data_IF_814527590798
#
_entry.id   IF_814527590798
#
_cell.length_a   1.000
_cell.length_b   1.000
_cell.length_c   1.000
_cell.angle_alpha   90.00
_cell.angle_beta   90.00
_cell.angle_gamma   90.00
#
_symmetry.space_group_name_H-M   'P 1'
#
loop_
_entity.id
_entity.type
_entity.pdbx_description
1 polymer ?
#
# COMPACT_ATOMS: atom_id res chain seq x y z
N UNK A 1 -3.06 -22.53 -35.84
CA UNK A 1 -3.65 -21.29 -36.24
C UNK A 1 -2.79 -20.70 -35.03
N UNK A 2 -1.47 -20.10 -34.38
CA UNK A 2 -1.01 -20.83 -33.02
C UNK A 2 0.07 -19.69 -33.06
N UNK A 3 0.61 -18.48 -33.82
CA UNK A 3 1.77 -17.86 -33.64
C UNK A 3 1.03 -16.28 -33.27
N UNK A 4 0.24 -15.71 -32.84
CA UNK A 4 -0.05 -14.16 -32.03
C UNK A 4 -0.77 -14.65 -30.77
N UNK A 5 -1.26 -15.62 -30.38
CA UNK A 5 -1.30 -15.61 -29.25
C UNK A 5 0.11 -16.23 -28.39
N UNK A 6 0.93 -16.86 -28.89
CA UNK A 6 2.29 -17.09 -28.32
C UNK A 6 2.90 -15.86 -28.19
N UNK A 7 2.52 -15.02 -29.30
CA UNK A 7 3.88 -13.43 -29.47
C UNK A 7 2.97 -12.47 -28.05
N UNK A 8 1.33 -12.32 -28.48
CA UNK A 8 0.95 -11.37 -26.96
C UNK A 8 1.25 -11.96 -25.49
N UNK A 9 1.46 -13.25 -25.32
CA UNK A 9 2.28 -14.18 -24.13
C UNK A 9 3.57 -13.81 -24.22
N UNK A 10 4.34 -14.17 -24.49
CA UNK A 10 5.79 -13.47 -24.48
C UNK A 10 5.72 -12.22 -23.92
N UNK A 11 5.19 -11.28 -24.83
CA UNK A 11 4.87 -9.93 -24.49
C UNK A 11 4.88 -9.49 -22.97
N UNK A 12 3.61 -10.10 -22.72
CA UNK A 12 3.05 -9.65 -21.05
C UNK A 12 4.05 -10.23 -20.63
N UNK A 13 4.64 -11.24 -20.65
CA UNK A 13 5.86 -11.74 -19.33
C UNK A 13 7.50 -10.78 -19.81
N UNK A 14 7.73 -10.15 -20.39
CA UNK A 14 8.66 -9.32 -20.80
C UNK A 14 8.27 -8.50 -20.07
N UNK A 15 7.45 -7.44 -20.02
CA UNK A 15 6.83 -6.74 -19.22
C UNK A 15 6.85 -6.81 -17.57
N UNK A 16 6.31 -8.03 -17.47
CA UNK A 16 6.03 -8.54 -16.20
C UNK A 16 7.64 -8.39 -15.58
N UNK A 17 8.40 -9.20 -15.92
CA UNK A 17 9.60 -9.39 -15.71
C UNK A 17 10.35 -7.99 -15.87
N UNK A 18 10.02 -7.10 -16.66
CA UNK A 18 10.61 -5.58 -16.25
C UNK A 18 10.14 -4.82 -15.34
N UNK A 19 8.71 -5.06 -14.98
CA UNK A 19 8.32 -4.10 -13.75
C UNK A 19 8.47 -5.36 -12.60
N UNK A 20 8.82 -6.25 -12.52
CA UNK A 20 9.37 -7.15 -11.43
C UNK A 20 10.84 -6.38 -11.11
N UNK A 21 11.83 -6.39 -12.22
CA UNK A 21 12.87 -5.58 -12.44
C UNK A 21 13.38 -4.30 -11.40
N UNK A 22 11.93 -3.15 -12.06
CA UNK A 22 12.38 -1.86 -11.52
C UNK A 22 11.52 -1.48 -10.52
N UNK A 23 10.49 -2.13 -10.48
CA UNK A 23 9.75 -1.94 -9.03
C UNK A 23 9.09 -2.48 -8.12
N UNK A 24 9.65 -4.09 -7.97
CA UNK A 24 9.83 -4.93 -7.14
C UNK A 24 7.74 -5.56 -7.64
N UNK A 25 6.94 -5.07 -8.74
CA UNK A 25 5.90 -5.16 -9.02
C UNK A 25 5.56 -6.99 -8.83
N UNK A 26 4.39 -7.33 -8.39
CA UNK A 26 4.31 -8.33 -7.58
C UNK A 26 2.76 -8.77 -8.48
N UNK A 27 2.30 -9.73 -9.45
CA UNK A 27 1.22 -9.94 -10.41
C UNK A 27 0.79 -10.98 -9.00
N UNK A 28 -0.86 -10.53 -8.81
CA UNK A 28 -1.81 -10.72 -7.91
C UNK A 28 -2.90 -11.86 -8.53
N UNK A 29 -3.56 -11.53 -9.91
CA UNK A 29 -4.37 -12.23 -10.20
C UNK A 29 -3.59 -11.49 -12.18
N UNK A 30 -4.96 -11.86 -13.12
CA UNK A 30 -4.94 -11.97 -14.51
C UNK A 30 -4.63 -10.37 -14.71
N UNK A 31 -5.70 -9.62 -14.21
CA UNK A 31 -6.06 -8.13 -13.97
C UNK A 31 -5.19 -6.88 -13.17
N UNK A 32 -4.34 -7.40 -12.12
CA UNK A 32 -3.85 -7.25 -10.58
C UNK A 32 -2.58 -7.58 -10.67
N UNK A 33 -1.57 -6.11 -10.28
CA UNK A 33 -0.79 -6.26 -9.48
C UNK A 33 -0.17 -5.17 -8.39
N UNK A 34 0.51 -5.70 -7.60
CA UNK A 34 1.05 -4.68 -6.55
C UNK A 34 2.40 -4.37 -6.27
N UNK A 35 2.38 -2.71 -6.10
CA UNK A 35 4.00 -2.52 -5.74
C UNK A 35 4.15 -1.78 -4.39
N UNK A 36 5.15 -2.29 -3.92
CA UNK A 36 5.69 -1.82 -2.37
C UNK A 36 6.10 -0.27 -2.95
N UNK A 37 5.02 1.02 -2.13
CA UNK A 37 5.31 1.81 -2.36
C UNK A 37 6.29 2.63 -1.14
N UNK A 38 5.34 2.46 0.04
CA UNK A 38 6.02 2.68 1.43
C UNK A 38 6.11 2.03 2.43
N UNK A 39 7.01 1.79 3.43
CA UNK A 39 7.27 1.01 4.30
C UNK A 39 7.84 2.14 5.45
N UNK A 40 7.48 1.08 6.84
CA UNK A 40 7.42 2.16 7.78
C UNK A 40 7.40 1.24 8.73
N UNK A 41 8.88 1.16 9.72
CA UNK A 41 9.01 0.30 11.08
C UNK A 41 8.44 1.24 12.41
N UNK A 42 7.79 0.63 13.49
CA UNK A 42 7.50 1.53 14.60
C UNK A 42 8.77 1.46 15.23
N UNK A 43 9.52 0.76 15.16
CA UNK A 43 10.86 1.23 15.86
C UNK A 43 11.74 2.32 15.54
N UNK A 44 11.43 3.03 14.37
CA UNK A 44 12.14 3.85 13.38
C UNK A 44 11.03 5.25 13.59
N UNK A 45 10.25 5.07 14.23
CA UNK A 45 9.28 6.66 14.72
C UNK A 45 9.54 7.46 15.90
N UNK A 46 10.16 9.02 15.67
CA UNK A 46 11.02 9.49 16.20
C UNK A 46 9.35 10.06 17.35
N UNK A 47 9.25 10.17 18.40
CA UNK A 47 8.40 10.13 19.36
C UNK A 47 7.64 11.95 19.50
N UNK A 48 8.81 12.09 18.72
CA UNK A 48 8.10 13.71 18.27
C UNK A 48 7.71 14.15 17.19
N UNK A 49 7.30 13.29 16.42
CA UNK A 49 6.91 12.91 14.66
C UNK A 49 5.57 13.57 15.03
N UNK A 50 5.15 14.83 14.97
CA UNK A 50 3.78 15.58 15.10
C UNK A 50 3.36 16.80 13.89
N UNK A 51 3.73 16.51 12.25
CA UNK A 51 3.90 17.41 11.54
C UNK A 51 2.82 17.07 10.26
N UNK A 52 2.53 15.72 10.32
CA UNK A 52 0.81 15.57 9.55
C UNK A 52 -0.22 16.62 9.97
N UNK A 53 -0.73 16.57 8.86
CA UNK A 53 -2.18 17.18 8.90
C UNK A 53 -3.21 16.42 9.61
N UNK A 54 -2.55 14.77 8.95
CA UNK A 54 -3.67 13.47 9.80
C UNK A 54 -3.67 14.18 11.25
N UNK A 55 -2.85 14.10 12.65
CA UNK A 55 -2.62 14.55 13.29
C UNK A 55 -3.89 14.96 13.56
N UNK A 56 -4.41 16.00 13.42
CA UNK A 56 -5.47 17.10 13.21
C UNK A 56 -7.57 16.46 13.06
N UNK A 57 -6.93 15.56 12.35
CA UNK A 57 -8.40 14.56 12.13
C UNK A 57 -8.64 13.72 13.77
N UNK A 58 -9.42 14.02 14.25
CA UNK A 58 -10.06 13.26 15.50
C UNK A 58 -10.94 12.38 14.64
N UNK A 59 -10.79 11.94 13.92
CA UNK A 59 -12.21 11.01 13.67
C UNK A 59 -11.20 9.99 13.57
N UNK A 60 -10.28 10.29 12.52
CA UNK A 60 -9.37 9.23 12.54
C UNK A 60 -8.11 8.89 13.23
N UNK A 61 -7.52 9.73 14.02
CA UNK A 61 -6.96 9.40 15.11
C UNK A 61 -7.47 8.34 16.07
N UNK A 62 -8.77 8.66 16.47
CA UNK A 62 -9.59 7.41 17.13
C UNK A 62 -9.62 6.51 16.75
N UNK A 63 -9.61 6.66 15.59
CA UNK A 63 -10.03 5.19 14.54
C UNK A 63 -8.80 4.06 14.77
N UNK A 64 -7.48 4.77 14.17
CA UNK A 64 -6.29 4.06 14.58
C UNK A 64 -5.71 3.82 15.81
N UNK A 65 -6.17 4.54 16.45
CA UNK A 65 -5.74 4.01 18.46
C UNK A 65 -6.85 2.95 18.86
N UNK A 66 -7.50 2.48 18.43
CA UNK A 66 -9.39 1.34 18.13
C UNK A 66 -8.66 -0.10 17.40
N UNK A 67 -7.81 0.46 16.40
CA UNK A 67 -6.84 -1.00 15.86
C UNK A 67 -6.14 -1.40 16.91
N UNK A 68 -6.27 -2.81 16.83
CA UNK A 68 -5.94 -3.84 17.63
C UNK A 68 -4.56 -4.97 16.66
N UNK A 69 -3.60 -3.95 16.26
CA UNK A 69 -2.66 -5.27 15.21
C UNK A 69 -1.43 -6.29 16.57
N UNK A 70 -1.74 -7.52 15.87
CA UNK A 70 -0.85 -8.03 16.60
C UNK A 70 0.27 -8.03 16.75
N UNK A 71 0.96 -8.02 18.11
CA UNK A 71 2.74 -7.59 18.18
C UNK A 71 3.51 -8.93 16.71
N UNK A 72 4.67 -7.92 16.90
CA UNK A 72 5.61 -8.43 16.13
C UNK A 72 5.20 -8.72 14.97
N UNK A 73 4.31 -8.08 13.70
CA UNK A 73 3.68 -8.61 12.72
C UNK A 73 4.56 -7.40 11.66
N UNK A 74 4.32 -7.63 10.42
CA UNK A 74 3.40 -7.00 9.36
C UNK A 74 1.89 -6.23 9.13
N UNK A 75 1.92 -4.95 8.47
CA UNK A 75 0.81 -4.65 7.87
C UNK A 75 0.61 -4.23 6.63
N UNK A 76 0.24 -5.10 5.90
CA UNK A 76 -0.33 -4.42 4.57
C UNK A 76 -1.47 -3.61 4.53
N UNK A 77 -1.20 -2.44 3.60
CA UNK A 77 -1.93 -1.52 3.85
C UNK A 77 -2.46 -1.23 1.93
N UNK A 78 -3.57 -1.31 1.48
CA UNK A 78 -3.84 -0.57 0.18
C UNK A 78 -5.17 0.17 0.17
N UNK A 79 -5.18 0.99 -1.11
CA UNK A 79 -6.01 2.28 -1.14
C UNK A 79 -7.33 1.04 -1.74
N UNK A 80 -8.21 0.86 -1.02
CA UNK A 80 -9.27 -0.07 -1.83
C UNK A 80 -10.20 0.75 -2.43
N UNK A 81 -11.06 1.78 -2.32
CA UNK A 81 -11.52 2.92 -2.63
C UNK A 81 -11.53 4.15 -2.97
N UNK A 82 -12.21 5.13 -3.37
CA UNK A 82 -11.94 6.89 -3.80
C UNK A 82 -13.12 7.33 -3.88
N UNK A 83 -13.68 8.15 -3.24
CA UNK A 83 -14.90 9.10 -3.19
C UNK A 83 -14.72 10.08 -3.79
N UNK A 84 -16.03 10.81 -4.47
CA UNK A 84 -15.76 11.79 -5.49
C UNK A 84 -15.47 13.00 -4.32
N UNK A 85 -15.59 13.00 -3.04
CA UNK A 85 -14.97 14.07 -2.62
C UNK A 85 -13.71 14.40 -2.12
N UNK A 86 -12.68 13.02 -2.27
CA UNK A 86 -11.60 12.88 -2.16
C UNK A 86 -11.35 12.10 -0.64
N UNK A 87 -11.98 11.64 -0.80
CA UNK A 87 -11.87 10.65 0.58
C UNK A 87 -11.58 9.23 0.08
N UNK A 88 -10.07 9.00 0.21
CA UNK A 88 -9.98 7.30 0.28
C UNK A 88 -10.14 6.13 1.31
N UNK A 89 -10.59 5.11 0.59
CA UNK A 89 -10.75 4.10 1.57
C UNK A 89 -9.51 2.97 1.59
N UNK A 90 -8.77 3.39 2.76
CA UNK A 90 -7.63 2.63 2.95
C UNK A 90 -8.01 1.07 3.55
N UNK A 91 -7.41 0.00 3.00
CA UNK A 91 -7.84 -1.70 3.89
C UNK A 91 -6.39 -1.30 4.38
N UNK A 92 -6.56 -2.06 5.71
CA UNK A 92 -5.34 -2.58 6.30
C UNK A 92 -5.44 -4.10 6.38
N UNK A 93 -4.55 -4.67 6.48
CA UNK A 93 -4.53 -6.42 6.46
C UNK A 93 -3.59 -6.82 7.23
N UNK A 94 -4.16 -7.56 8.77
CA UNK A 94 -2.48 -7.92 9.82
C UNK A 94 -2.03 -9.46 9.52
N UNK A 95 -1.11 -9.46 9.01
CA UNK A 95 -0.26 -10.50 8.03
C UNK A 95 -0.62 -11.51 8.71
N UNK A 96 -0.35 -11.61 10.27
CA UNK A 96 -0.53 -12.85 11.37
C UNK A 96 -1.23 -13.56 11.56
N UNK A 97 -2.85 -13.32 11.43
CA UNK A 97 -3.76 -13.24 11.24
C UNK A 97 -4.41 -14.10 9.96
N UNK A 98 -3.64 -14.33 9.22
CA UNK A 98 -4.02 -15.05 7.85
C UNK A 98 -4.09 -16.26 7.83
N UNK A 99 -3.76 -16.59 9.03
CA UNK A 99 -3.57 -18.35 9.13
C UNK A 99 -4.98 -19.24 9.43
N UNK A 100 -6.03 -18.34 9.18
CA UNK A 100 -7.47 -18.82 9.56
C UNK A 100 -8.42 -18.52 8.12
N UNK A 101 -9.46 -18.93 7.64
CA UNK A 101 -10.62 -19.30 7.11
C UNK A 101 -11.21 -17.77 7.07
N UNK A 102 -11.41 -17.15 8.24
CA UNK A 102 -12.03 -15.82 8.19
C UNK A 102 -11.11 -14.13 8.13
N UNK A 103 -10.73 -14.40 6.63
CA UNK A 103 -9.60 -13.25 6.29
C UNK A 103 -10.37 -11.99 6.56
N UNK A 104 -12.16 -11.82 6.30
CA UNK A 104 -12.87 -10.59 6.54
C UNK A 104 -12.18 -10.07 8.04
N UNK A 105 -12.32 -10.97 9.26
CA UNK A 105 -12.23 -10.18 10.24
C UNK A 105 -10.97 -9.57 10.54
N UNK A 106 -9.91 -9.44 9.75
CA UNK A 106 -8.64 -9.56 9.95
C UNK A 106 -8.66 -7.76 8.82
N UNK A 107 -9.17 -7.57 8.15
CA UNK A 107 -9.38 -6.24 7.37
C UNK A 107 -9.52 -5.09 8.14
N UNK A 108 -9.05 -4.26 8.44
CA UNK A 108 -9.33 -3.30 9.03
C UNK A 108 -9.56 -1.83 7.85
N UNK A 109 -10.49 -1.27 7.48
CA UNK A 109 -11.01 0.23 6.68
C UNK A 109 -11.29 1.16 7.56
N UNK A 110 -10.51 2.43 6.73
CA UNK A 110 -10.20 3.41 7.34
C UNK A 110 -10.59 4.34 6.17
N UNK A 111 -11.49 5.90 6.69
CA UNK A 111 -11.93 6.36 5.56
C UNK A 111 -10.11 7.50 6.14
N UNK A 112 -9.53 8.46 4.98
CA UNK A 112 -8.49 9.20 4.83
C UNK A 112 -8.83 10.57 4.17
N UNK A 113 -8.94 11.65 4.47
CA UNK A 113 -8.89 12.49 3.62
C UNK A 113 -7.46 12.72 3.09
N UNK A 114 -6.96 12.39 2.61
CA UNK A 114 -5.60 12.87 1.88
C UNK A 114 -5.43 11.80 0.65
N UNK A 115 -4.52 12.82 -0.40
CA UNK A 115 -4.33 11.98 -1.45
C UNK A 115 -3.53 11.14 -1.31
N UNK A 116 -3.57 9.68 -1.66
CA UNK A 116 -3.16 8.54 -1.42
C UNK A 116 -2.74 8.27 -2.55
N UNK A 117 -2.35 8.77 -3.66
CA UNK A 117 -1.66 8.80 -4.81
C UNK A 117 -0.14 9.41 -5.02
N UNK A 118 -0.39 10.16 -3.99
CA UNK A 118 0.92 11.18 -3.61
C UNK A 118 1.73 9.85 -2.32
N UNK A 119 3.30 10.38 -2.50
CA UNK A 119 4.33 9.53 -1.90
C UNK A 119 4.31 10.12 -0.40
N UNK A 120 3.67 11.51 -0.19
CA UNK A 120 3.88 12.16 1.03
C UNK A 120 2.60 11.81 1.27
N UNK A 121 1.38 11.49 1.23
CA UNK A 121 0.14 10.97 1.64
C UNK A 121 -0.20 9.77 1.92
N UNK A 122 0.67 9.17 1.37
CA UNK A 122 0.81 7.49 1.74
C UNK A 122 2.04 7.80 3.03
N UNK A 123 2.87 8.31 3.13
CA UNK A 123 4.01 8.41 3.87
C UNK A 123 3.66 8.65 5.69
N UNK A 124 2.75 10.01 5.51
CA UNK A 124 2.44 10.49 6.41
C UNK A 124 1.10 9.68 7.84
N UNK A 125 0.64 8.95 6.44
CA UNK A 125 -0.61 7.54 6.77
C UNK A 125 0.12 6.48 7.54
N UNK A 126 1.03 6.26 7.04
CA UNK A 126 1.94 4.97 7.66
C UNK A 126 2.31 4.83 8.57
N UNK A 127 3.07 7.05 8.91
CA UNK A 127 3.34 7.25 10.20
C UNK A 127 2.97 7.30 11.18
N UNK A 128 1.18 8.20 10.76
CA UNK A 128 0.62 7.93 11.97
C UNK A 128 0.16 6.50 12.70
N UNK A 129 -0.09 5.39 11.47
CA UNK A 129 -0.20 4.38 12.27
C UNK A 129 1.01 3.47 13.09
N UNK A 130 2.22 3.93 12.71
CA UNK A 130 3.17 3.56 13.26
C UNK A 130 3.59 4.64 14.74
N UNK A 131 2.99 5.45 14.54
CA UNK A 131 3.37 6.65 15.83
C UNK A 131 2.62 5.71 17.12
N UNK A 132 1.41 5.67 16.74
CA UNK A 132 0.15 5.08 17.71
C UNK A 132 0.32 3.50 18.00
N UNK A 133 1.17 2.79 17.63
CA UNK A 133 1.94 1.31 17.59
C UNK A 133 3.07 1.68 18.10
N UNK A 134 3.66 2.65 18.35
CA UNK A 134 5.43 2.70 18.41
C UNK A 134 5.24 1.78 19.98
N UNK A 135 4.76 1.19 20.55
CA UNK A 135 5.40 0.35 21.57
C UNK A 135 4.92 -1.29 21.42
N UNK A 136 4.62 -1.37 19.75
CA UNK A 136 4.57 -2.54 19.60
C UNK A 136 5.82 -2.75 18.59
N UNK A 137 6.43 -3.82 18.19
CA UNK A 137 7.16 -4.34 16.80
C UNK A 137 6.41 -4.24 15.27
N UNK A 138 6.20 -3.64 14.92
CA UNK A 138 5.34 -3.79 13.35
C UNK A 138 5.74 -2.97 12.55
N UNK A 139 5.71 -3.61 11.11
CA UNK A 139 6.23 -3.14 9.93
C UNK A 139 4.97 -2.39 8.89
N UNK A 140 4.87 -1.30 8.81
CA UNK A 140 3.62 -1.08 7.97
C UNK A 140 4.34 -0.92 6.56
N UNK A 141 3.17 -1.83 5.85
CA UNK A 141 3.63 -1.82 4.55
C UNK A 141 2.97 -0.96 3.13
N UNK A 142 2.91 0.37 2.60
CA UNK A 142 1.48 0.70 1.73
C UNK A 142 2.23 0.23 0.30
N UNK A 143 0.97 -0.58 -0.38
CA UNK A 143 0.82 -1.01 -1.68
C UNK A 143 0.16 -0.24 -2.51
N UNK A 144 0.54 -0.15 -3.88
CA UNK A 144 -0.21 0.21 -4.74
C UNK A 144 -0.62 -0.48 -5.98
N UNK A 145 -2.05 -0.54 -6.16
CA UNK A 145 -1.98 -1.69 -7.15
C UNK A 145 -2.67 -1.07 -8.66
N UNK A 146 -1.46 -1.38 -9.83
CA UNK A 146 -2.22 -1.15 -10.90
C UNK A 146 -2.53 -1.97 -11.68
N UNK A 147 -3.25 -1.82 -12.67
CA UNK A 147 -3.74 -2.93 -13.94
C UNK A 147 -2.39 -3.55 -14.95
N UNK A 148 -2.48 -4.28 -15.91
CA UNK A 148 -1.27 -4.44 -16.97
C UNK A 148 -1.29 -2.53 -17.66
N UNK A 149 -2.50 -2.00 -18.06
CA UNK A 149 -2.34 -0.65 -18.79
C UNK A 149 -1.25 0.26 -18.57
N UNK A 150 -1.80 0.55 -16.77
CA UNK A 150 -1.38 1.35 -16.16
C UNK A 150 0.47 0.92 -16.00
N UNK A 151 0.41 -0.65 -15.81
CA UNK A 151 2.37 -0.76 -16.14
C UNK A 151 2.69 -0.53 -16.89
N UNK A 152 2.81 -0.78 -18.05
CA UNK A 152 3.22 -0.01 -19.38
C UNK A 152 2.92 1.24 -19.56
N UNK A 153 2.11 2.24 -19.25
CA UNK A 153 2.39 3.53 -19.04
C UNK A 153 3.40 3.37 -18.73
N UNK A 154 3.47 3.12 -16.86
CA UNK A 154 5.08 3.87 -15.88
C UNK A 154 6.31 3.11 -16.34
N UNK A 155 6.48 2.08 -17.45
CA UNK A 155 7.46 1.50 -18.08
C UNK A 155 7.79 2.20 -19.06
N UNK A 156 6.82 3.12 -19.79
CA UNK A 156 6.95 4.26 -21.19
C UNK A 156 7.74 5.39 -20.59
N UNK A 157 6.52 6.10 -19.44
CA UNK A 157 7.01 6.91 -19.45
C UNK A 157 8.24 7.71 -18.42
N UNK A 158 8.62 6.27 -17.61
CA UNK A 158 9.67 6.83 -16.70
C UNK A 158 9.43 7.73 -15.82
N UNK A 159 8.41 8.04 -15.16
CA UNK A 159 7.52 9.20 -14.21
C UNK A 159 8.03 8.74 -12.71
N UNK A 160 8.81 7.87 -12.54
CA UNK A 160 8.69 7.43 -11.03
C UNK A 160 10.70 8.03 -10.40
N UNK A 161 10.92 9.38 -11.13
CA UNK A 161 12.04 9.84 -10.40
C UNK A 161 10.92 10.12 -8.98
N UNK A 162 12.04 10.07 -8.05
CA UNK A 162 11.46 10.04 -6.43
C UNK A 162 11.33 9.17 -5.83
N UNK A 163 11.23 7.70 -5.18
CA UNK A 163 10.91 7.25 -4.36
C UNK A 163 12.41 6.57 -3.97
N UNK A 164 13.67 6.99 -3.88
CA UNK A 164 14.48 6.42 -3.10
C UNK A 164 15.64 8.49 -2.81
N UNK A 165 14.74 8.58 -1.99
CA UNK A 165 15.49 10.05 -1.36
C UNK A 165 15.57 10.01 0.35
#
# INVERSE_FOLDING_TARGET
MDNILDLNGKRIEEIEREAYNKFMAVKIDEDRYIFPANIVNTEAIDANFKKSDLFNDLALVKKVKSMDFSKSNSVIITCADKYEDGTNVVELVDTKEIDNDDLEDNIYRVEVKADMNTNDGRQDFIELLAYFNRDRDIVFQFFICYDLEQIKELLEDGRWENGRG
#
